data_IF_259683037489
#
_entry.id   IF_259683037489
#
_cell.length_a   1.000
_cell.length_b   1.000
_cell.length_c   1.000
_cell.angle_alpha   90.00
_cell.angle_beta   90.00
_cell.angle_gamma   90.00
#
_symmetry.space_group_name_H-M   'P 1'
#
loop_
_entity.id
_entity.type
_entity.pdbx_description
1 polymer ?
#
# COMPACT_ATOMS: atom_id res chain seq x y z
N UNK A 1 -16.54 24.27 5.41
CA UNK A 1 -17.55 23.90 5.16
C UNK A 1 -18.04 23.91 3.75
N UNK A 2 -18.20 25.32 3.56
CA UNK A 2 -18.84 25.79 1.83
C UNK A 2 -17.53 25.40 0.60
N UNK A 3 -16.65 26.03 1.44
CA UNK A 3 -15.45 26.09 0.47
C UNK A 3 -14.84 24.73 0.50
N UNK A 4 -15.17 24.00 1.69
CA UNK A 4 -14.46 22.38 1.64
C UNK A 4 -15.54 21.64 0.27
N UNK A 5 -16.66 21.85 0.91
CA UNK A 5 -17.48 20.89 -0.49
C UNK A 5 -17.57 21.02 -2.04
N UNK A 6 -17.01 22.20 -1.84
CA UNK A 6 -16.60 23.04 -3.60
C UNK A 6 -15.70 22.26 -4.04
N UNK A 7 -14.23 22.06 -3.00
CA UNK A 7 -13.49 21.63 -3.19
C UNK A 7 -13.40 20.27 -2.74
N UNK A 8 -14.11 19.53 -2.58
CA UNK A 8 -14.94 18.07 -2.41
C UNK A 8 -15.62 17.33 -4.17
N UNK A 9 -16.28 18.29 -4.43
CA UNK A 9 -17.20 17.97 -5.61
C UNK A 9 -16.41 18.38 -6.44
N UNK A 10 -15.58 19.34 -6.60
CA UNK A 10 -14.24 19.83 -7.34
C UNK A 10 -13.58 18.70 -7.87
N UNK A 11 -13.25 17.76 -6.66
CA UNK A 11 -12.06 16.90 -6.52
C UNK A 11 -13.01 15.67 -7.43
N UNK A 12 -13.86 15.45 -7.36
CA UNK A 12 -15.02 14.27 -7.93
C UNK A 12 -15.23 14.68 -9.24
N UNK A 13 -15.00 15.75 -10.33
CA UNK A 13 -15.09 16.27 -11.57
C UNK A 13 -16.82 16.85 -11.49
N UNK A 14 -17.08 17.65 -10.44
CA UNK A 14 -18.08 18.08 -10.46
C UNK A 14 -18.07 19.71 -10.23
N UNK A 15 -19.19 20.68 -11.34
CA UNK A 15 -18.61 21.89 -11.13
C UNK A 15 -20.43 22.26 -10.32
N UNK A 16 -20.69 22.27 -8.72
CA UNK A 16 -21.72 22.51 -8.38
C UNK A 16 -22.02 24.17 -8.66
N UNK A 17 -23.13 24.44 -9.13
CA UNK A 17 -23.86 25.95 -8.95
C UNK A 17 -24.23 26.21 -7.60
N UNK A 18 -23.70 27.97 -7.07
CA UNK A 18 -23.50 28.20 -5.74
C UNK A 18 -25.37 27.90 -5.30
N UNK A 19 -26.39 27.51 -5.97
CA UNK A 19 -27.40 26.80 -4.85
C UNK A 19 -27.58 25.75 -4.56
N UNK A 20 -26.60 25.28 -5.32
CA UNK A 20 -27.00 23.48 -4.60
C UNK A 20 -25.48 23.36 -3.55
N UNK A 21 -24.50 24.05 -3.87
CA UNK A 21 -23.69 24.32 -2.25
C UNK A 21 -24.37 24.78 -1.33
N UNK A 22 -24.99 26.08 -1.65
CA UNK A 22 -25.97 26.36 -0.09
C UNK A 22 -26.47 25.58 0.34
N UNK A 23 -27.31 24.76 -0.70
CA UNK A 23 -28.33 23.27 -0.50
C UNK A 23 -27.34 22.53 0.62
N UNK A 24 -26.17 22.43 -0.14
CA UNK A 24 -25.37 21.32 0.45
C UNK A 24 -24.95 21.63 2.47
N UNK A 25 -24.67 22.37 2.41
CA UNK A 25 -24.12 23.56 3.66
C UNK A 25 -25.23 23.35 4.86
N UNK A 26 -26.74 23.51 3.96
CA UNK A 26 -27.68 23.58 4.75
C UNK A 26 -27.86 22.20 5.15
N UNK A 27 -27.87 21.02 4.35
CA UNK A 27 -28.24 19.20 4.16
C UNK A 27 -26.98 19.49 5.37
N UNK A 28 -25.72 19.42 5.53
CA UNK A 28 -24.42 19.10 6.48
C UNK A 28 -25.22 19.74 7.67
N UNK A 29 -25.53 20.69 8.12
CA UNK A 29 -25.76 21.46 9.67
C UNK A 29 -26.93 20.92 9.90
N UNK A 30 -28.00 20.54 8.94
CA UNK A 30 -29.19 19.80 9.39
C UNK A 30 -29.54 18.36 9.97
N UNK A 31 -28.48 17.85 9.27
CA UNK A 31 -27.84 16.03 9.98
C UNK A 31 -26.73 15.86 10.70
N UNK A 32 -26.32 16.62 11.11
CA UNK A 32 -24.80 17.26 11.28
C UNK A 32 -23.78 16.48 10.94
N UNK A 33 -23.44 16.52 9.69
CA UNK A 33 -22.29 16.17 8.98
C UNK A 33 -21.30 17.14 8.88
N UNK A 34 -20.30 16.77 9.59
CA UNK A 34 -19.04 17.49 9.99
C UNK A 34 -17.78 17.81 8.97
N UNK A 35 -17.88 16.63 8.04
CA UNK A 35 -17.07 16.61 6.95
C UNK A 35 -17.42 16.71 5.56
N UNK A 36 -16.95 17.26 4.94
CA UNK A 36 -17.28 17.27 3.33
C UNK A 36 -17.27 16.20 2.64
N UNK A 37 -16.17 15.32 2.64
CA UNK A 37 -16.04 14.42 1.86
C UNK A 37 -16.70 13.20 2.33
N UNK A 38 -17.67 13.07 3.64
CA UNK A 38 -17.96 11.77 3.98
C UNK A 38 -19.57 12.79 2.70
N UNK A 39 -20.11 13.63 2.97
CA UNK A 39 -21.00 14.18 2.29
C UNK A 39 -21.18 14.00 0.75
N UNK A 40 -19.68 14.46 -0.11
CA UNK A 40 -19.97 13.92 -1.24
C UNK A 40 -20.05 12.93 -2.04
N UNK A 41 -18.96 11.65 -1.01
CA UNK A 41 -19.04 10.19 -1.42
C UNK A 41 -20.34 9.93 -1.17
N UNK A 42 -21.05 10.40 -0.05
CA UNK A 42 -22.51 9.75 0.06
C UNK A 42 -23.46 10.33 -1.28
N UNK A 43 -23.21 11.22 -1.56
CA UNK A 43 -24.09 12.30 -2.52
C UNK A 43 -23.61 11.12 -4.29
N UNK A 44 -22.64 10.94 -4.40
CA UNK A 44 -21.96 10.07 -5.14
C UNK A 44 -22.68 8.83 -5.56
N UNK A 45 -22.34 7.95 -4.28
CA UNK A 45 -22.83 6.95 -3.73
C UNK A 45 -24.24 6.90 -3.90
N UNK A 46 -25.46 7.61 -3.90
CA UNK A 46 -26.67 8.09 -3.77
C UNK A 46 -26.93 8.30 -5.67
N UNK A 47 -25.99 9.04 -5.96
CA UNK A 47 -26.13 9.48 -7.90
C UNK A 47 -26.16 7.93 -8.49
N UNK A 48 -24.70 7.67 -8.03
CA UNK A 48 -24.71 6.37 -9.39
C UNK A 48 -25.76 5.28 -8.83
N UNK A 49 -26.31 5.34 -7.79
CA UNK A 49 -27.33 4.24 -7.25
C UNK A 49 -28.76 4.75 -7.65
N UNK A 50 -29.24 5.60 -7.77
CA UNK A 50 -30.20 5.76 -7.69
C UNK A 50 -30.78 6.89 -8.72
N UNK A 51 -29.88 7.65 -9.38
CA UNK A 51 -30.11 8.75 -10.72
C UNK A 51 -29.24 8.52 -12.02
N UNK A 52 -28.04 7.10 -12.06
CA UNK A 52 -27.56 7.08 -13.15
C UNK A 52 -26.53 8.04 -13.11
N UNK A 53 -26.36 8.38 -11.82
CA UNK A 53 -25.15 9.43 -11.83
C UNK A 53 -25.02 10.75 -12.52
N UNK A 54 -25.94 11.24 -12.14
CA UNK A 54 -26.35 12.66 -12.52
C UNK A 54 -26.17 13.72 -11.49
N UNK A 55 -25.84 14.94 -11.99
CA UNK A 55 -25.22 15.77 -11.16
C UNK A 55 -25.62 16.43 -9.76
N UNK A 56 -25.43 17.11 -9.16
CA UNK A 56 -26.39 17.40 -7.91
C UNK A 56 -27.02 18.62 -8.53
N UNK A 57 -28.38 18.59 -8.51
CA UNK A 57 -29.36 19.84 -8.54
C UNK A 57 -30.27 19.73 -7.46
N UNK A 58 -30.54 20.90 -7.24
CA UNK A 58 -31.70 21.10 -6.43
C UNK A 58 -32.67 20.22 -6.35
N UNK A 59 -33.33 19.87 -7.48
CA UNK A 59 -34.39 18.43 -7.36
C UNK A 59 -33.71 17.36 -6.71
N UNK A 60 -32.81 16.77 -7.30
CA UNK A 60 -32.04 15.38 -6.39
C UNK A 60 -31.09 15.97 -5.57
N UNK A 61 -30.52 16.93 -4.93
CA UNK A 61 -30.48 17.28 -3.16
C UNK A 61 -32.08 16.80 -2.02
N UNK A 62 -32.96 17.32 -2.84
CA UNK A 62 -34.05 16.90 -2.30
C UNK A 62 -34.64 15.81 -2.37
N UNK A 63 -34.53 15.36 -3.29
CA UNK A 63 -34.55 13.46 -3.47
C UNK A 63 -33.62 12.51 -2.54
N UNK A 64 -32.08 13.01 -3.15
CA UNK A 64 -31.13 12.50 -1.31
C UNK A 64 -31.54 12.94 -0.21
N UNK A 65 -32.12 13.73 0.02
CA UNK A 65 -32.44 14.19 1.52
C UNK A 65 -33.26 13.10 1.69
N UNK A 66 -34.43 12.87 1.25
CA UNK A 66 -35.59 12.22 1.54
C UNK A 66 -35.79 10.59 1.80
N UNK A 67 -34.38 10.65 0.99
CA UNK A 67 -34.25 8.70 0.47
C UNK A 67 -32.92 8.51 1.58
N UNK A 68 -31.93 9.48 1.88
CA UNK A 68 -31.20 9.09 2.76
C UNK A 68 -31.03 9.43 3.84
N UNK A 69 -31.56 10.72 4.24
CA UNK A 69 -31.19 11.52 5.41
C UNK A 69 -32.48 11.40 6.42
N UNK A 70 -33.96 11.63 5.38
CA UNK A 70 -35.09 11.62 6.48
C UNK A 70 -35.55 10.03 6.44
N UNK A 71 -35.44 9.06 5.64
CA UNK A 71 -35.64 7.79 5.73
C UNK A 71 -34.48 6.93 6.80
N UNK A 72 -33.30 7.43 7.13
CA UNK A 72 -32.56 7.14 8.28
C UNK A 72 -33.02 7.15 9.43
N UNK A 73 -33.25 8.47 9.65
CA UNK A 73 -33.88 9.55 10.87
C UNK A 73 -35.19 8.97 11.38
N UNK A 74 -36.18 8.37 10.38
CA UNK A 74 -37.81 7.68 10.35
C UNK A 74 -37.05 6.59 10.98
N UNK A 75 -36.35 5.82 10.38
CA UNK A 75 -36.14 4.47 11.13
C UNK A 75 -35.58 4.37 12.20
N UNK A 76 -34.56 4.86 12.62
CA UNK A 76 -34.15 5.41 14.38
C UNK A 76 -35.32 5.97 15.19
N UNK A 77 -35.85 6.75 14.88
CA UNK A 77 -37.09 7.37 15.66
C UNK A 77 -37.83 6.53 15.70
N UNK A 78 -38.20 5.49 15.12
CA UNK A 78 -39.54 4.14 15.05
C UNK A 78 -38.17 3.52 16.00
N UNK A 79 -36.81 2.91 15.69
CA UNK A 79 -36.51 2.20 16.77
C UNK A 79 -36.32 2.83 18.23
N UNK A 80 -36.35 3.92 18.18
CA UNK A 80 -36.18 4.74 19.43
C UNK A 80 -37.33 4.40 20.15
N UNK A 81 -38.60 4.68 19.65
CA UNK A 81 -40.44 4.45 19.97
C UNK A 81 -40.76 2.95 19.96
N UNK A 82 -40.00 1.68 19.47
CA UNK A 82 -40.13 0.27 19.77
C UNK A 82 -39.39 0.24 21.40
N UNK A 83 -38.17 0.94 21.52
CA UNK A 83 -37.59 0.75 23.17
C UNK A 83 -38.22 1.37 23.99
N UNK A 84 -39.11 2.53 24.21
CA UNK A 84 -40.27 3.04 24.94
C UNK A 84 -41.75 2.24 25.42
N UNK A 85 -41.82 0.87 24.45
CA UNK A 85 -42.97 0.32 24.81
C UNK A 85 -42.38 -1.20 25.19
N UNK A 86 -41.92 -1.61 25.93
CA UNK A 86 -41.54 -2.83 26.56
C UNK A 86 -40.85 -2.42 27.73
N UNK A 87 -42.36 -3.41 29.09
CA UNK A 87 -42.19 -3.74 30.05
C UNK A 87 -41.24 -4.05 30.58
N UNK A 88 -39.76 -4.04 32.00
CA UNK A 88 -39.29 -4.71 32.52
C UNK A 88 -39.11 -5.97 31.98
N UNK A 89 -37.25 -6.27 31.67
CA UNK A 89 -36.85 -7.77 31.46
C UNK A 89 -36.53 -8.14 33.04
N UNK A 90 -36.63 -9.27 33.74
CA UNK A 90 -36.47 -9.85 34.43
C UNK A 90 -34.77 -9.99 34.40
N UNK A 91 -33.83 -10.05 35.37
CA UNK A 91 -32.96 -10.96 35.47
C UNK A 91 -32.74 -12.18 35.21
N UNK A 92 -32.86 -12.82 34.00
CA UNK A 92 -32.04 -14.01 33.48
C UNK A 92 -31.98 -13.85 32.02
N UNK A 93 -30.87 -13.67 31.64
CA UNK A 93 -30.99 -14.09 30.14
C UNK A 93 -29.48 -13.32 29.73
N UNK A 94 -28.50 -13.19 31.37
CA UNK A 94 -26.91 -12.52 30.62
C UNK A 94 -26.16 -13.80 30.63
N UNK A 95 -26.32 -15.07 30.54
CA UNK A 95 -25.07 -16.03 30.84
C UNK A 95 -24.79 -16.85 29.23
N UNK A 96 -25.26 -16.41 28.51
CA UNK A 96 -24.90 -17.16 26.95
C UNK A 96 -23.85 -15.90 26.20
N UNK A 97 -23.38 -15.12 26.60
CA UNK A 97 -22.25 -14.21 25.57
C UNK A 97 -21.04 -13.85 26.66
N UNK A 98 -20.73 -14.60 27.09
CA UNK A 98 -19.26 -14.30 27.48
C UNK A 98 -18.21 -15.87 26.99
N UNK A 99 -18.59 -16.37 25.99
CA UNK A 99 -18.09 -17.60 25.43
C UNK A 99 -17.44 -16.64 23.68
N UNK A 100 -17.88 -15.90 23.50
CA UNK A 100 -17.34 -15.43 22.02
C UNK A 100 -15.93 -13.93 22.23
N UNK A 101 -15.69 -13.95 23.20
CA UNK A 101 -14.79 -13.10 23.12
C UNK A 101 -13.49 -13.34 23.85
N UNK A 102 -12.38 -14.37 23.38
CA UNK A 102 -11.73 -15.45 24.03
C UNK A 102 -11.24 -16.56 22.91
N UNK A 103 -11.52 -16.18 22.03
CA UNK A 103 -10.60 -16.37 20.34
C UNK A 103 -10.08 -15.36 19.33
N UNK A 104 -9.91 -14.12 19.93
CA UNK A 104 -8.69 -13.40 19.20
C UNK A 104 -7.84 -12.51 20.00
N UNK A 105 -6.94 -13.90 19.81
CA UNK A 105 -5.77 -13.91 19.70
C UNK A 105 -5.01 -12.82 18.71
N UNK A 106 -5.08 -11.57 18.14
CA UNK A 106 -4.58 -11.13 16.95
C UNK A 106 -3.12 -11.00 17.34
N UNK A 107 -2.34 -11.75 16.64
CA UNK A 107 -0.52 -12.38 16.12
C UNK A 107 -0.43 -10.77 16.09
N UNK A 108 0.63 -9.67 16.19
CA UNK A 108 1.06 -9.12 15.40
C UNK A 108 1.80 -8.75 14.27
N UNK A 109 2.38 -10.57 14.40
CA UNK A 109 2.91 -11.09 12.80
C UNK A 109 2.38 -11.24 11.74
N UNK A 110 1.01 -11.56 11.88
CA UNK A 110 0.38 -11.63 10.55
C UNK A 110 0.48 -10.71 9.49
N UNK A 111 1.55 -9.54 9.45
CA UNK A 111 1.72 -8.43 8.65
C UNK A 111 2.92 -8.83 7.58
N UNK A 112 3.27 -10.53 8.01
CA UNK A 112 4.40 -10.71 7.17
C UNK A 112 4.73 -12.32 6.79
N UNK A 113 2.75 -12.65 7.17
CA UNK A 113 2.22 -13.91 5.99
C UNK A 113 3.00 -14.99 6.81
N UNK A 114 2.98 -15.21 7.42
CA UNK A 114 3.60 -16.21 8.71
C UNK A 114 1.70 -17.27 9.43
N UNK A 115 0.79 -18.20 8.77
CA UNK A 115 0.05 -18.62 8.97
C UNK A 115 0.17 -19.27 10.72
N UNK A 116 -0.83 -19.57 11.42
CA UNK A 116 -0.71 -19.99 13.17
C UNK A 116 -0.59 -20.89 13.29
N UNK A 117 -0.24 -22.12 11.68
CA UNK A 117 0.18 -23.68 12.25
C UNK A 117 1.61 -24.18 12.34
N UNK A 118 2.24 -23.23 12.23
CA UNK A 118 3.77 -23.15 12.52
C UNK A 118 4.47 -23.32 13.90
N UNK A 119 3.85 -22.93 14.69
CA UNK A 119 4.19 -22.52 15.98
C UNK A 119 4.27 -23.17 17.18
N UNK A 120 3.18 -24.51 17.14
CA UNK A 120 3.04 -25.26 18.01
C UNK A 120 3.92 -26.83 17.93
N UNK A 121 4.61 -26.71 17.43
CA UNK A 121 5.52 -28.03 17.33
C UNK A 121 7.09 -28.20 17.99
N UNK A 122 7.22 -27.14 17.94
CA UNK A 122 9.02 -27.27 18.93
C UNK A 122 9.30 -26.53 20.14
N UNK A 123 8.62 -26.28 20.89
CA UNK A 123 8.56 -26.26 22.71
C UNK A 123 8.46 -27.14 23.84
N UNK A 124 7.44 -28.37 23.45
CA UNK A 124 7.68 -29.76 24.35
C UNK A 124 8.28 -30.80 23.76
N UNK A 125 9.46 -31.11 23.99
CA UNK A 125 10.35 -32.36 24.34
C UNK A 125 11.51 -32.66 24.60
N UNK A 126 11.65 -32.03 25.49
CA UNK A 126 13.27 -32.42 26.66
C UNK A 126 12.47 -32.57 28.00
N UNK A 127 12.05 -33.80 28.89
CA UNK A 127 12.13 -34.47 29.91
C UNK A 127 11.84 -35.41 30.16
N UNK A 128 12.73 -36.47 30.48
CA UNK A 128 12.46 -37.96 30.60
C UNK A 128 13.00 -39.27 30.27
N UNK A 129 13.87 -39.41 30.86
CA UNK A 129 14.74 -40.73 31.20
C UNK A 129 15.12 -41.50 30.63
N UNK A 130 16.43 -41.83 30.59
CA UNK A 130 17.43 -42.98 31.29
C UNK A 130 16.98 -44.75 31.05
N UNK A 131 17.59 -45.15 30.45
CA UNK A 131 18.34 -46.79 30.58
C UNK A 131 18.80 -47.53 29.19
N UNK A 132 20.31 -47.69 30.07
CA UNK A 132 20.49 -49.03 29.62
C UNK A 132 20.81 -49.65 28.32
N UNK A 133 22.27 -50.08 28.33
CA UNK A 133 22.83 -51.64 27.97
C UNK A 133 23.34 -50.99 26.16
N UNK A 134 24.63 -51.11 26.04
CA UNK A 134 25.83 -52.00 26.52
C UNK A 134 26.13 -53.09 25.22
N UNK A 135 27.60 -53.66 24.85
CA UNK A 135 28.30 -54.73 24.98
C UNK A 135 28.42 -54.67 23.06
N UNK A 136 29.72 -54.16 22.52
CA UNK A 136 30.39 -54.68 22.46
C UNK A 136 30.63 -55.28 20.71
N UNK A 137 31.93 -55.15 19.82
CA UNK A 137 33.21 -55.60 20.19
C UNK A 137 34.61 -55.42 18.98
N UNK A 138 35.77 -54.49 18.98
CA UNK A 138 36.29 -54.89 18.07
C UNK A 138 36.68 -55.13 16.46
N UNK A 139 37.61 -54.03 16.34
CA UNK A 139 39.22 -54.32 15.33
C UNK A 139 39.24 -53.85 13.47
N UNK A 140 39.19 -53.13 13.13
CA UNK A 140 40.78 -53.19 12.44
C UNK A 140 41.38 -51.97 11.72
N UNK A 141 42.58 -52.22 11.47
CA UNK A 141 42.98 -50.71 11.11
C UNK A 141 43.31 -50.55 9.70
N UNK A 142 43.69 -49.98 8.41
CA UNK A 142 43.15 -49.26 7.36
C UNK A 142 44.02 -49.37 6.29
N UNK A 143 43.16 -48.78 5.03
CA UNK A 143 43.86 -49.02 3.86
C UNK A 143 43.34 -48.23 2.45
N UNK A 144 43.00 -47.41 1.54
CA UNK A 144 42.91 -47.24 0.12
C UNK A 144 41.65 -47.40 -0.63
N UNK A 145 41.25 -47.08 -1.66
CA UNK A 145 40.06 -45.93 -1.96
C UNK A 145 39.60 -46.79 -3.02
N UNK A 146 37.98 -47.08 -3.04
CA UNK A 146 36.90 -47.65 -4.12
C UNK A 146 36.33 -46.37 -4.41
N UNK A 147 37.05 -46.18 -5.79
CA UNK A 147 35.98 -46.39 -6.90
C UNK A 147 34.50 -45.83 -6.53
N UNK A 148 34.40 -44.35 -7.53
CA UNK A 148 33.17 -44.04 -7.65
C UNK A 148 32.05 -45.37 -8.36
N UNK A 149 31.06 -44.91 -7.69
CA UNK A 149 29.71 -46.05 -8.34
C UNK A 149 28.58 -44.72 -8.76
N UNK A 150 28.78 -45.06 -9.98
CA UNK A 150 27.30 -44.25 -10.34
C UNK A 150 26.01 -44.74 -10.40
N UNK A 151 25.48 -44.30 -9.82
CA UNK A 151 24.06 -44.91 -9.96
C UNK A 151 23.54 -45.75 -10.89
N UNK A 152 23.20 -47.09 -10.99
CA UNK A 152 22.11 -48.00 -12.31
C UNK A 152 21.22 -46.65 -12.68
N UNK A 153 20.78 -46.47 -13.55
CA UNK A 153 20.23 -46.06 -14.25
C UNK A 153 18.54 -46.75 -14.79
N UNK A 154 17.74 -46.89 -13.58
CA UNK A 154 16.44 -47.56 -13.87
C UNK A 154 15.90 -46.58 -15.05
N UNK A 155 15.83 -47.55 -16.38
CA UNK A 155 14.96 -47.36 -17.53
C UNK A 155 13.78 -46.35 -17.32
N UNK A 156 14.27 -45.11 -17.61
CA UNK A 156 12.79 -44.45 -17.57
C UNK A 156 12.81 -44.28 -19.18
N UNK A 157 12.05 -45.17 -19.63
CA UNK A 157 11.29 -45.18 -20.97
C UNK A 157 11.04 -43.43 -20.81
N UNK A 158 11.89 -43.12 -22.18
CA UNK A 158 11.71 -41.54 -22.56
C UNK A 158 10.44 -41.36 -23.58
N UNK A 159 9.42 -41.07 -22.21
CA UNK A 159 8.39 -40.24 -22.44
C UNK A 159 8.43 -38.72 -22.31
N UNK A 160 9.22 -38.35 -23.64
CA UNK A 160 8.82 -37.01 -24.06
C UNK A 160 7.69 -36.17 -23.84
N UNK A 161 7.20 -35.56 -22.90
CA UNK A 161 6.36 -35.17 -23.46
C UNK A 161 5.83 -34.08 -24.07
N UNK A 162 5.42 -34.56 -25.11
CA UNK A 162 4.75 -34.15 -26.23
C UNK A 162 3.58 -33.46 -25.53
N UNK A 163 3.30 -31.95 -25.08
CA UNK A 163 2.81 -31.37 -25.46
C UNK A 163 3.00 -29.70 -25.18
N UNK A 164 3.51 -28.93 -25.87
CA UNK A 164 3.49 -27.75 -26.51
C UNK A 164 1.86 -27.19 -26.47
N UNK A 165 1.78 -27.31 -25.46
CA UNK A 165 0.58 -25.53 -25.89
C UNK A 165 1.49 -24.71 -24.62
N UNK A 166 2.17 -23.83 -25.74
CA UNK A 166 3.35 -22.55 -25.38
C UNK A 166 2.33 -21.77 -25.09
N UNK A 167 2.13 -22.17 -23.58
CA UNK A 167 1.38 -21.13 -22.72
C UNK A 167 2.42 -19.81 -22.68
N UNK A 168 1.93 -18.75 -23.52
CA UNK A 168 2.86 -17.56 -23.54
C UNK A 168 3.77 -17.08 -22.34
N UNK A 169 3.47 -17.28 -21.48
CA UNK A 169 3.61 -16.71 -20.33
C UNK A 169 4.09 -17.31 -19.30
N UNK A 170 4.40 -19.00 -19.76
CA UNK A 170 5.11 -19.46 -18.32
C UNK A 170 6.36 -19.75 -18.58
N UNK A 171 6.94 -19.79 -17.42
CA UNK A 171 8.38 -20.10 -17.55
C UNK A 171 9.09 -21.45 -18.39
N UNK A 172 10.07 -21.73 -18.91
CA UNK A 172 10.74 -23.26 -19.12
C UNK A 172 11.22 -23.85 -17.85
N UNK A 173 10.83 -24.78 -17.83
CA UNK A 173 10.89 -25.71 -16.65
C UNK A 173 11.43 -27.20 -16.96
N UNK A 174 12.29 -27.48 -15.79
CA UNK A 174 12.87 -29.24 -16.12
C UNK A 174 11.39 -30.00 -15.27
N UNK A 175 10.77 -29.28 -14.82
CA UNK A 175 9.95 -30.20 -13.33
C UNK A 175 8.25 -29.42 -14.12
N UNK A 176 7.11 -29.76 -14.05
CA UNK A 176 6.10 -29.62 -13.83
C UNK A 176 5.85 -28.13 -13.03
N UNK A 177 5.56 -27.24 -13.35
CA UNK A 177 5.33 -25.48 -12.66
C UNK A 177 3.82 -25.29 -12.73
N UNK A 178 2.79 -26.81 -12.72
CA UNK A 178 1.36 -26.06 -12.50
C UNK A 178 0.87 -27.48 -12.93
N UNK A 179 -0.47 -27.90 -12.54
CA UNK A 179 -1.70 -28.35 -13.37
C UNK A 179 -1.85 -27.64 -14.47
N UNK A 180 -2.05 -28.78 -15.69
CA UNK A 180 -2.73 -28.30 -16.84
C UNK A 180 -4.21 -27.88 -16.70
N UNK A 181 -4.42 -26.63 -16.44
CA UNK A 181 -5.87 -26.02 -16.29
C UNK A 181 -6.80 -25.56 -17.16
N UNK A 182 -7.45 -25.83 -17.67
CA UNK A 182 -8.25 -24.95 -18.46
C UNK A 182 -9.08 -23.95 -18.38
N UNK A 183 -8.04 -22.92 -18.57
CA UNK A 183 -8.43 -21.17 -18.83
C UNK A 183 -9.52 -21.10 -18.86
N UNK A 184 -10.47 -20.76 -17.69
CA UNK A 184 -11.80 -20.33 -17.57
C UNK A 184 -11.77 -19.14 -16.60
N UNK A 185 -11.97 -17.66 -17.41
CA UNK A 185 -12.65 -16.77 -16.46
C UNK A 185 -13.24 -16.95 -14.87
N UNK A 186 -12.44 -16.26 -13.88
CA UNK A 186 -13.01 -16.89 -12.28
C UNK A 186 -14.50 -16.15 -12.21
N UNK A 187 -14.95 -16.49 -11.53
CA UNK A 187 -16.69 -15.53 -10.93
C UNK A 187 -16.31 -14.13 -11.08
N UNK A 188 -17.21 -13.32 -11.73
CA UNK A 188 -16.79 -12.29 -11.56
C UNK A 188 -15.31 -11.12 -11.82
N UNK A 189 -15.16 -12.04 -12.94
CA UNK A 189 -14.14 -11.22 -13.77
C UNK A 189 -14.67 -10.25 -14.59
N UNK A 190 -14.39 -9.43 -15.04
CA UNK A 190 -14.71 -8.12 -15.24
C UNK A 190 -15.84 -6.90 -14.21
N UNK A 191 -15.96 -7.43 -13.24
CA UNK A 191 -16.55 -6.67 -12.30
C UNK A 191 -16.03 -5.28 -11.66
N UNK A 192 -16.68 -4.36 -11.82
CA UNK A 192 -16.12 -3.00 -11.48
C UNK A 192 -16.59 -3.01 -9.88
N UNK A 193 -15.24 -3.08 -9.05
CA UNK A 193 -15.16 -3.22 -7.65
C UNK A 193 -15.43 -1.42 -6.99
N UNK A 194 -14.65 -0.45 -7.54
CA UNK A 194 -14.15 0.61 -6.61
C UNK A 194 -14.46 1.84 -8.57
N UNK A 195 -15.17 2.69 -8.51
CA UNK A 195 -15.32 4.05 -8.93
C UNK A 195 -14.67 5.23 -8.50
N UNK A 196 -14.22 5.84 -9.51
CA UNK A 196 -13.70 7.24 -8.78
C UNK A 196 -14.46 8.59 -10.38
N UNK A 197 -14.57 9.45 -9.16
CA UNK A 197 -14.42 10.78 -10.62
C UNK A 197 -16.25 10.81 -10.58
N UNK A 198 -16.55 11.66 -12.17
CA UNK A 198 -17.69 12.06 -12.16
C UNK A 198 -18.47 11.02 -12.62
N UNK A 199 -20.10 10.54 -12.04
CA UNK A 199 -20.74 9.75 -12.14
C UNK A 199 -21.36 9.85 -13.67
N UNK A 200 -21.67 10.85 -14.22
CA UNK A 200 -21.83 11.00 -15.35
C UNK A 200 -21.41 10.34 -16.69
N UNK A 201 -19.85 10.99 -16.34
CA UNK A 201 -18.81 10.83 -16.96
C UNK A 201 -18.03 8.94 -17.05
N UNK A 202 -18.68 8.77 -16.15
CA UNK A 202 -18.36 6.74 -15.74
C UNK A 202 -19.32 6.42 -16.42
N UNK A 203 -20.41 6.43 -16.02
CA UNK A 203 -22.00 6.07 -16.60
C UNK A 203 -21.73 5.97 -18.38
N UNK A 204 -20.99 6.53 -18.68
CA UNK A 204 -21.35 6.76 -20.36
C UNK A 204 -19.77 6.62 -20.67
N UNK A 205 -18.76 5.94 -20.08
CA UNK A 205 -17.39 5.65 -20.06
C UNK A 205 -17.49 4.78 -21.40
N UNK A 206 -16.47 4.81 -22.63
CA UNK A 206 -16.26 3.94 -23.41
C UNK A 206 -15.05 3.30 -23.23
N UNK A 207 -14.47 2.74 -22.50
CA UNK A 207 -12.73 2.15 -21.93
C UNK A 207 -12.41 1.58 -23.25
N UNK A 208 -12.38 1.37 -24.48
CA UNK A 208 -11.77 1.04 -25.62
C UNK A 208 -12.34 1.82 -26.58
N UNK A 209 -11.08 2.21 -27.43
CA UNK A 209 -11.10 2.72 -28.51
C UNK A 209 -11.72 2.53 -29.68
N UNK A 210 -12.43 2.78 -30.34
CA UNK A 210 -12.75 1.85 -32.35
C UNK A 210 -11.58 2.98 -33.46
N UNK A 211 -11.29 3.87 -32.99
CA UNK A 211 -9.94 4.40 -34.06
C UNK A 211 -9.01 4.01 -33.75
N UNK A 212 -7.32 4.12 -33.98
CA UNK A 212 -6.20 3.86 -33.69
C UNK A 212 -5.73 5.87 -33.27
N UNK A 213 -5.45 5.37 -32.21
CA UNK A 213 -5.06 6.58 -31.44
C UNK A 213 -3.56 7.19 -31.43
N UNK A 214 -3.19 8.35 -31.43
CA UNK A 214 -2.02 9.08 -31.61
C UNK A 214 -0.82 8.31 -30.24
N UNK A 215 0.36 7.79 -30.33
CA UNK A 215 1.06 7.77 -29.68
C UNK A 215 1.51 8.42 -28.61
N UNK A 216 1.25 8.62 -27.31
CA UNK A 216 1.58 9.50 -26.08
C UNK A 216 3.12 9.39 -25.75
N UNK A 217 3.52 10.76 -25.72
CA UNK A 217 4.95 10.85 -25.41
C UNK A 217 4.79 11.18 -23.75
N UNK A 218 5.78 10.51 -22.86
CA UNK A 218 5.69 10.51 -21.95
C UNK A 218 7.26 10.82 -21.20
N UNK A 219 6.95 12.02 -20.60
CA UNK A 219 8.40 12.44 -19.87
C UNK A 219 8.32 12.04 -18.69
N UNK A 220 9.50 11.89 -17.93
CA UNK A 220 9.58 11.95 -16.67
C UNK A 220 10.32 13.31 -16.11
N UNK A 221 10.00 13.64 -15.35
CA UNK A 221 10.10 14.87 -14.30
C UNK A 221 10.91 14.56 -13.27
N UNK A 222 10.84 13.79 -12.60
CA UNK A 222 12.19 12.99 -11.35
C UNK A 222 12.90 13.26 -11.85
N UNK A 223 14.42 13.93 -11.47
CA UNK A 223 15.62 14.38 -12.12
C UNK A 223 16.49 14.60 -10.68
N UNK A 224 17.95 13.98 -10.78
CA UNK A 224 18.92 14.61 -9.67
C UNK A 224 19.89 14.61 -10.62
N UNK A 225 20.20 16.48 -10.60
CA UNK A 225 21.54 17.06 -11.35
C UNK A 225 20.92 16.95 -12.84
N UNK A 226 19.67 16.55 -13.33
CA UNK A 226 18.98 16.71 -14.75
C UNK A 226 19.77 15.02 -15.44
N UNK A 227 19.88 14.08 -14.75
CA UNK A 227 19.39 12.93 -14.71
C UNK A 227 18.50 12.04 -13.88
N UNK A 228 17.71 11.17 -14.76
CA UNK A 228 17.15 10.33 -14.24
C UNK A 228 17.50 9.35 -13.57
N UNK A 229 17.16 8.61 -12.57
CA UNK A 229 17.08 7.25 -12.79
C UNK A 229 17.40 6.23 -13.61
N UNK A 230 18.38 5.47 -13.86
CA UNK A 230 18.15 4.56 -15.46
C UNK A 230 19.76 3.72 -14.82
N UNK A 231 20.06 2.69 -16.32
CA UNK A 231 20.82 2.01 -16.86
C UNK A 231 22.38 2.82 -16.96
N UNK A 232 22.70 4.39 -16.43
CA UNK A 232 23.60 5.01 -16.37
C UNK A 232 24.02 5.22 -15.23
N UNK A 233 23.29 5.14 -14.10
CA UNK A 233 23.11 5.00 -12.80
C UNK A 233 24.39 4.58 -12.37
N UNK A 234 25.14 5.42 -11.48
CA UNK A 234 26.18 4.42 -10.74
C UNK A 234 25.96 3.88 -8.92
N UNK A 235 24.97 2.94 -9.18
CA UNK A 235 24.77 1.86 -8.02
C UNK A 235 26.14 1.64 -7.48
N UNK A 236 26.26 1.98 -5.96
CA UNK A 236 26.67 0.87 -5.16
C UNK A 236 26.20 0.16 -4.09
N UNK A 237 26.12 -1.35 -4.64
CA UNK A 237 25.55 -2.47 -3.72
C UNK A 237 26.39 -2.65 -2.60
N UNK A 238 25.31 -3.19 -1.76
CA UNK A 238 26.45 -3.89 -0.20
C UNK A 238 27.45 -3.11 0.29
N UNK A 239 27.76 -2.12 0.54
CA UNK A 239 28.32 -1.36 1.53
C UNK A 239 27.08 0.50 1.45
N UNK A 240 27.26 -0.10 3.08
CA UNK A 240 26.56 1.23 3.67
C UNK A 240 27.63 1.93 4.53
N UNK A 241 27.97 3.47 4.14
CA UNK A 241 28.59 4.23 5.25
C UNK A 241 27.59 5.04 6.24
N UNK A 242 27.86 4.61 7.71
CA UNK A 242 26.84 4.98 8.34
C UNK A 242 27.12 6.56 8.50
N UNK A 243 28.27 6.97 8.27
CA UNK A 243 28.24 8.61 8.23
C UNK A 243 27.69 9.22 7.47
N UNK A 244 27.51 9.30 5.87
CA UNK A 244 26.76 8.94 4.82
C UNK A 244 25.64 9.06 5.22
N UNK A 245 24.67 8.08 6.14
CA UNK A 245 23.43 7.68 6.01
C UNK A 245 23.17 8.87 7.72
N UNK A 246 24.12 9.09 8.44
CA UNK A 246 24.04 10.22 9.06
C UNK A 246 23.45 11.75 8.83
N UNK A 247 25.06 12.11 7.46
CA UNK A 247 24.42 13.56 6.68
C UNK A 247 23.46 13.39 6.31
N UNK A 248 22.83 12.19 5.52
CA UNK A 248 21.61 12.30 4.80
C UNK A 248 20.49 12.37 5.71
N UNK A 249 20.22 11.88 6.50
CA UNK A 249 19.48 12.47 7.46
C UNK A 249 18.94 13.63 8.27
N UNK A 250 20.66 13.58 8.58
CA UNK A 250 20.61 15.40 9.07
C UNK A 250 19.99 16.04 8.03
N UNK A 251 20.74 16.39 6.56
CA UNK A 251 19.99 17.25 5.42
C UNK A 251 18.69 16.97 5.73
N UNK A 252 17.65 15.67 5.86
CA UNK A 252 16.41 15.72 5.90
C UNK A 252 15.61 16.47 6.83
N UNK A 253 16.47 16.48 7.89
CA UNK A 253 15.81 17.33 8.84
C UNK A 253 16.07 18.90 8.78
N UNK A 254 17.23 19.17 8.21
CA UNK A 254 17.65 20.38 7.80
C UNK A 254 16.62 21.26 6.72
N UNK A 255 16.11 20.52 5.88
CA UNK A 255 15.30 20.83 4.72
C UNK A 255 13.96 20.96 5.26
N UNK A 256 13.74 19.80 5.36
CA UNK A 256 12.14 19.97 6.13
C UNK A 256 11.97 20.74 7.65
N UNK A 257 13.27 20.92 8.36
CA UNK A 257 13.21 21.99 9.03
C UNK A 257 12.65 23.52 8.98
N UNK A 258 13.40 24.16 8.08
CA UNK A 258 13.67 25.01 7.53
C UNK A 258 11.96 25.52 6.69
N UNK A 259 11.45 24.04 6.01
CA UNK A 259 10.27 24.67 5.65
C UNK A 259 8.98 24.73 6.75
N UNK A 260 9.18 23.74 7.68
CA UNK A 260 8.50 24.29 9.09
C UNK A 260 8.80 25.53 9.37
N UNK A 261 9.98 25.48 9.57
CA UNK A 261 10.14 27.20 9.66
C UNK A 261 9.45 28.64 9.11
N UNK A 262 9.48 28.45 7.83
CA UNK A 262 8.90 29.23 7.04
C UNK A 262 7.40 29.11 7.31
N UNK A 263 6.81 28.42 7.34
CA UNK A 263 5.45 27.93 7.12
C UNK A 263 5.20 28.43 8.56
N UNK A 264 5.59 28.74 9.90
CA UNK A 264 5.23 29.19 10.93
C UNK A 264 5.84 30.40 11.42
N UNK A 265 6.89 31.04 10.35
CA UNK A 265 7.56 32.31 11.22
C UNK A 265 7.13 33.33 9.79
N UNK A 266 6.58 32.77 8.75
CA UNK A 266 6.88 33.64 7.43
C UNK A 266 8.22 33.19 6.93
N UNK A 267 8.10 33.62 5.41
CA UNK A 267 9.30 33.50 4.67
C UNK A 267 10.40 34.00 4.65
N UNK A 268 10.20 35.30 4.86
CA UNK A 268 11.23 36.79 5.31
C UNK A 268 11.94 36.39 7.04
N UNK A 269 11.44 35.49 7.42
CA UNK A 269 12.14 35.66 8.84
C UNK A 269 13.13 34.58 8.67
N UNK A 270 14.56 35.36 8.76
CA UNK A 270 15.76 34.91 9.30
C UNK A 270 15.99 34.25 10.45
N UNK A 271 15.39 35.13 11.59
CA UNK A 271 16.08 34.28 12.67
C UNK A 271 14.83 33.53 12.97
N UNK A 272 15.08 32.39 13.66
CA UNK A 272 13.99 31.70 14.55
C UNK A 272 14.28 30.93 15.65
N UNK A 273 13.14 31.57 16.60
CA UNK A 273 13.21 31.29 17.86
C UNK A 273 12.49 29.83 18.15
N UNK A 274 13.86 28.74 18.47
CA UNK A 274 13.55 27.45 18.80
C UNK A 274 14.48 27.26 19.84
N UNK A 275 13.27 26.40 20.46
CA UNK A 275 14.40 25.75 21.70
C UNK A 275 14.65 24.32 21.17
N UNK A 276 15.69 24.03 22.26
CA UNK A 276 15.84 22.59 21.99
C UNK A 276 14.64 21.73 22.92
N UNK A 277 15.17 20.36 22.26
CA UNK A 277 13.77 19.40 22.81
C UNK A 277 13.89 19.00 24.31
N UNK A 278 15.11 19.52 24.94
CA UNK A 278 15.29 19.14 26.70
C UNK A 278 15.61 20.35 27.07
N UNK A 279 15.28 21.12 26.68
CA UNK A 279 15.04 22.41 27.27
C UNK A 279 14.05 22.55 28.64
N UNK A 280 14.78 22.99 29.85
CA UNK A 280 13.45 23.22 30.86
C UNK A 280 12.54 24.89 30.93
N UNK A 281 11.43 24.26 30.21
CA UNK A 281 10.75 25.84 30.61
C UNK A 281 9.20 25.51 30.58
N UNK A 282 8.90 26.59 31.42
CA UNK A 282 7.41 27.03 31.74
C UNK A 282 6.64 27.27 30.60
N UNK A 283 7.44 28.21 29.62
CA UNK A 283 7.05 28.60 28.81
C UNK A 283 5.97 27.50 27.47
N UNK A 284 5.66 28.28 26.42
CA UNK A 284 5.45 27.02 25.35
C UNK A 284 6.74 27.73 24.33
N UNK A 285 7.50 26.48 24.18
CA UNK A 285 8.28 26.49 23.27
C UNK A 285 8.16 25.72 22.02
N UNK A 286 9.11 25.90 20.80
CA UNK A 286 8.44 25.73 19.76
C UNK A 286 10.23 24.65 19.30
N UNK A 287 10.23 23.83 19.01
CA UNK A 287 11.42 22.90 18.67
C UNK A 287 11.49 21.98 17.32
N UNK A 288 12.18 21.55 16.71
CA UNK A 288 12.27 20.68 15.50
C UNK A 288 12.87 19.19 15.77
N UNK A 289 12.64 18.16 15.41
CA UNK A 289 13.04 16.82 15.58
C UNK A 289 12.80 16.13 14.77
N UNK A 290 13.14 14.53 15.02
CA UNK A 290 12.33 13.18 14.46
C UNK A 290 11.53 12.62 15.37
N UNK A 291 10.31 11.89 14.89
CA UNK A 291 9.36 10.78 15.59
C UNK A 291 10.15 10.11 15.36
N UNK A 292 10.39 9.19 17.17
CA UNK A 292 11.27 7.90 17.06
C UNK A 292 10.42 7.20 17.96
N UNK A 293 9.85 5.65 18.38
CA UNK A 293 9.80 5.31 19.31
C UNK A 293 11.38 4.92 20.14
N UNK A 294 10.63 4.98 21.67
CA UNK A 294 11.79 4.47 22.46
C UNK A 294 11.35 3.12 22.86
N UNK A 295 10.67 2.22 21.75
CA UNK A 295 10.22 0.65 22.40
C UNK A 295 10.19 -0.11 20.94
N UNK A 296 10.67 -1.35 20.91
CA UNK A 296 11.02 -2.10 19.39
C UNK A 296 9.70 -2.90 18.69
N UNK A 297 8.97 -1.57 18.83
CA UNK A 297 7.14 -1.95 18.47
C UNK A 297 6.64 -1.15 17.49
N UNK A 298 5.46 -1.73 17.24
CA UNK A 298 4.65 -0.49 16.54
C UNK A 298 4.74 0.85 17.58
N UNK A 299 4.56 2.01 16.70
CA UNK A 299 4.42 3.39 17.89
C UNK A 299 3.37 3.11 18.09
N UNK A 300 3.53 4.07 19.58
CA UNK A 300 2.26 4.74 20.99
C UNK A 300 2.72 5.58 21.48
N UNK A 301 1.46 6.20 22.10
CA UNK A 301 1.43 7.40 22.43
C UNK A 301 2.72 7.53 23.60
N UNK A 302 2.70 6.72 24.02
CA UNK A 302 3.40 6.35 25.51
C UNK A 302 5.16 6.22 25.25
N UNK A 303 5.17 5.83 23.84
CA UNK A 303 6.91 5.29 23.55
C UNK A 303 7.00 6.50 22.64
N UNK A 304 6.41 7.36 22.62
CA UNK A 304 6.76 8.43 21.20
C UNK A 304 7.97 9.48 21.98
N UNK A 305 8.53 9.29 21.09
CA UNK A 305 9.79 10.10 21.61
C UNK A 305 10.46 11.20 20.09
N UNK A 306 10.70 12.65 20.64
CA UNK A 306 11.19 13.49 19.52
C UNK A 306 12.89 13.19 19.95
N UNK A 307 13.51 12.97 18.83
CA UNK A 307 14.78 13.84 18.58
C UNK A 307 15.23 15.18 17.91
N UNK A 308 15.80 15.40 19.07
CA UNK A 308 16.27 16.83 18.62
C UNK A 308 17.00 17.28 17.06
N UNK A 309 16.61 18.41 16.50
CA UNK A 309 17.60 18.79 15.24
C UNK A 309 18.29 19.02 15.56
N UNK A 310 19.42 19.48 16.72
CA UNK A 310 21.03 19.61 17.12
C UNK A 310 21.47 18.32 16.42
N UNK A 311 22.27 17.96 16.08
CA UNK A 311 23.01 16.87 15.26
C UNK A 311 24.33 16.65 15.79
N UNK A 312 24.88 17.88 16.51
CA UNK A 312 25.80 17.41 17.69
C UNK A 312 25.37 16.68 19.49
N UNK A 313 24.54 16.90 19.83
CA UNK A 313 23.78 16.40 20.68
C UNK A 313 22.48 15.70 20.88
N UNK A 314 21.72 15.68 19.56
CA UNK A 314 20.81 14.22 18.94
C UNK A 314 20.01 14.16 20.57
N UNK A 315 19.72 15.64 21.48
CA UNK A 315 18.69 15.24 22.60
C UNK A 315 17.50 14.41 22.44
N UNK A 316 17.18 14.17 23.23
CA UNK A 316 15.52 13.43 23.37
C UNK A 316 14.82 13.78 24.77
N UNK A 317 13.28 13.71 24.19
CA UNK A 317 12.54 14.18 24.84
C UNK A 317 10.87 13.51 24.75
N UNK A 318 10.73 12.56 26.06
CA UNK A 318 9.34 11.91 25.72
C UNK A 318 8.06 12.96 24.76
N UNK A 319 7.45 12.82 24.34
CA UNK A 319 5.77 13.80 23.83
C UNK A 319 4.85 13.05 24.41
N UNK A 320 4.18 13.97 25.15
CA UNK A 320 2.79 13.81 25.85
C UNK A 320 1.28 14.40 25.19
N UNK A 321 0.38 13.73 24.58
CA UNK A 321 -0.20 13.86 23.71
C UNK A 321 -1.44 14.34 24.84
N UNK A 322 -1.46 14.72 25.64
CA UNK A 322 -2.91 14.32 26.62
C UNK A 322 -3.92 15.80 27.00
N UNK A 323 -2.76 17.15 26.11
CA UNK A 323 -3.66 17.53 25.94
C UNK A 323 -4.35 17.85 24.14
N UNK A 324 -4.21 17.36 23.52
CA UNK A 324 -4.49 17.67 22.12
C UNK A 324 -5.01 16.80 21.52
N UNK A 325 -6.04 16.83 20.57
CA UNK A 325 -7.59 16.39 20.47
C UNK A 325 -7.35 15.57 19.67
N UNK A 326 -6.23 15.46 18.43
CA UNK A 326 -6.10 14.39 17.72
C UNK A 326 -4.74 14.40 16.91
N UNK A 327 -3.56 13.48 16.37
CA UNK A 327 -2.21 13.92 15.91
C UNK A 327 -2.11 12.17 15.26
N UNK A 328 -1.88 12.88 13.74
CA UNK A 328 -1.49 11.75 12.89
C UNK A 328 0.44 11.71 12.92
N UNK A 329 0.96 10.89 13.46
CA UNK A 329 2.66 10.73 13.39
C UNK A 329 3.30 9.38 12.50
N UNK A 330 4.14 9.40 12.37
CA UNK A 330 4.86 8.10 12.57
C UNK A 330 6.45 8.08 12.16
N UNK A 331 7.08 7.04 12.94
CA UNK A 331 8.51 7.31 13.19
C UNK A 331 9.35 7.60 11.96
N UNK A 332 10.34 8.16 11.90
CA UNK A 332 11.10 8.91 11.15
C UNK A 332 10.37 10.19 10.55
N UNK A 333 9.70 10.44 10.84
CA UNK A 333 8.41 12.06 10.65
C UNK A 333 9.24 13.14 11.29
N UNK A 334 9.56 13.99 10.22
CA UNK A 334 10.19 15.60 10.92
C UNK A 334 9.10 16.22 11.15
N UNK A 335 9.10 16.93 12.09
CA UNK A 335 7.77 17.36 12.74
C UNK A 335 8.26 18.94 13.49
N UNK A 336 7.60 19.77 13.19
CA UNK A 336 7.90 20.81 14.57
C UNK A 336 6.72 20.74 15.64
N UNK A 337 7.37 20.82 17.12
CA UNK A 337 6.14 20.44 18.04
C UNK A 337 6.39 22.12 18.93
N UNK A 338 4.98 22.52 19.26
CA UNK A 338 4.78 23.76 20.14
C UNK A 338 4.38 23.16 21.48
N UNK A 339 4.78 23.23 22.62
CA UNK A 339 4.55 22.45 24.07
C UNK A 339 5.42 23.31 25.01
N UNK A 340 4.98 22.87 25.93
CA UNK A 340 6.04 23.16 27.60
C UNK A 340 6.57 21.80 27.81
N UNK A 341 7.66 21.71 28.18
CA UNK A 341 8.67 20.99 28.97
C UNK A 341 9.33 21.58 30.39
N UNK A 342 8.47 21.42 31.34
CA UNK A 342 8.73 21.84 32.69
C UNK A 342 9.92 21.23 33.70
N UNK A 343 10.17 20.17 32.75
CA UNK A 343 11.16 19.12 34.01
C UNK A 343 12.30 19.03 32.95
N UNK A 344 12.54 19.28 31.38
CA UNK A 344 13.19 18.82 30.66
C UNK A 344 13.36 17.40 29.61
N UNK A 345 12.55 16.89 30.51
CA UNK A 345 12.07 15.13 30.38
C UNK A 345 10.88 14.51 29.39
N UNK A 346 9.67 15.67 29.15
CA UNK A 346 8.85 15.08 29.15
C UNK A 346 8.05 16.68 28.55
N UNK A 347 7.74 16.75 26.56
CA UNK A 347 7.14 17.58 26.01
C UNK A 347 6.08 17.61 26.24
N UNK A 348 4.94 18.66 27.13
CA UNK A 348 3.70 18.05 26.61
C UNK A 348 3.37 19.24 25.77
N UNK A 349 3.23 18.21 24.70
CA UNK A 349 2.40 18.64 23.47
C UNK A 349 0.85 19.52 23.07
N UNK A 350 0.71 20.67 22.64
CA UNK A 350 -0.04 21.57 22.72
C UNK A 350 -0.63 21.49 21.15
N UNK A 351 0.95 21.69 19.97
CA UNK A 351 0.14 21.79 18.65
C UNK A 351 1.73 20.73 17.87
N UNK A 352 1.48 19.88 16.96
CA UNK A 352 2.13 19.38 16.18
C UNK A 352 1.56 20.25 14.63
N UNK A 353 3.21 20.45 14.17
CA UNK A 353 3.30 20.89 12.55
C UNK A 353 3.86 20.15 12.23
N UNK A 354 3.44 19.78 10.40
CA UNK A 354 3.89 18.95 9.91
C UNK A 354 3.77 19.93 8.16
N UNK A 355 4.75 19.91 7.16
CA UNK A 355 5.25 20.26 6.34
C UNK A 355 4.27 19.57 5.37
N UNK A 356 3.82 20.16 4.32
CA UNK A 356 2.40 19.69 3.46
C UNK A 356 2.85 20.90 2.50
N UNK A 357 3.83 21.80 2.01
CA UNK A 357 3.41 22.41 0.71
C UNK A 357 4.04 21.72 -0.33
N UNK A 358 3.67 20.69 -1.19
CA UNK A 358 3.72 20.54 -2.17
C UNK A 358 3.04 21.13 -3.49
N UNK A 359 3.40 22.25 -4.16
CA UNK A 359 2.95 23.03 -5.36
C UNK A 359 2.15 21.65 -6.26
N UNK A 360 1.52 21.22 -5.91
CA UNK A 360 0.94 20.26 -7.57
C UNK A 360 1.47 20.68 -8.98
N UNK A 361 2.09 20.28 -9.41
CA UNK A 361 2.49 20.37 -11.18
C UNK A 361 1.34 21.15 -11.99
N UNK A 362 1.47 22.09 -12.40
CA UNK A 362 0.67 22.48 -13.61
C UNK A 362 -0.04 21.36 -14.69
N UNK A 363 -1.55 21.17 -14.38
CA UNK A 363 -2.17 19.78 -15.41
C UNK A 363 -1.79 20.33 -16.76
N UNK A 364 -1.65 19.28 -17.47
CA UNK A 364 -1.36 19.08 -18.59
C UNK A 364 -2.69 19.28 -19.16
N UNK A 365 -2.71 19.90 -21.05
CA UNK A 365 -3.73 20.27 -21.50
C UNK A 365 -4.46 19.15 -22.24
N UNK A 366 -5.58 18.77 -21.96
CA UNK A 366 -5.72 17.39 -22.19
C UNK A 366 -6.46 17.84 -23.63
N UNK A 367 -5.66 17.32 -24.67
CA UNK A 367 -6.54 17.39 -26.03
C UNK A 367 -7.24 16.51 -26.71
N UNK A 368 -7.41 15.37 -26.32
CA UNK A 368 -8.28 14.00 -26.48
C UNK A 368 -8.11 13.10 -25.18
N UNK A 369 -9.48 12.46 -25.25
CA UNK A 369 -9.68 11.48 -24.39
C UNK A 369 -8.36 10.49 -23.93
N UNK A 370 -7.88 10.23 -22.74
CA UNK A 370 -6.61 9.21 -22.29
C UNK A 370 -7.43 8.31 -22.00
N UNK A 371 -6.69 7.14 -21.84
CA UNK A 371 -6.90 5.64 -21.59
C UNK A 371 -5.64 5.68 -21.11
N UNK A 372 -6.26 5.00 -19.88
CA UNK A 372 -4.91 4.36 -19.40
C UNK A 372 -5.24 2.66 -18.24
N UNK A 373 -4.30 2.05 -18.58
CA UNK A 373 -4.39 0.65 -17.68
C UNK A 373 -3.45 0.21 -16.76
N UNK A 374 -3.38 0.31 -15.68
CA UNK A 374 -2.91 -0.13 -14.21
C UNK A 374 -2.95 -1.20 -13.69
N UNK A 375 -1.32 -2.01 -13.49
CA UNK A 375 -1.39 -3.50 -13.56
C UNK A 375 -0.50 -3.60 -12.30
N UNK A 376 -0.45 -4.21 -10.69
CA UNK A 376 0.95 -4.64 -10.24
C UNK A 376 0.37 -5.70 -10.17
N UNK A 377 1.57 -6.55 -9.95
CA UNK A 377 1.50 -7.81 -9.77
C UNK A 377 1.85 -8.02 -8.08
N UNK A 378 1.38 -9.56 -7.71
CA UNK A 378 1.72 -10.56 -8.75
C UNK A 378 0.96 -10.78 -9.69
N UNK A 379 1.49 -11.65 -11.21
CA UNK A 379 0.74 -11.97 -12.44
C UNK A 379 0.69 -13.48 -12.46
N UNK A 380 0.87 -14.16 -11.73
CA UNK A 380 0.82 -15.15 -11.69
C UNK A 380 0.35 -15.83 -10.20
N UNK A 381 -0.27 -17.02 -9.84
CA UNK A 381 -1.04 -17.53 -8.37
C UNK A 381 -0.18 -18.16 -7.41
N UNK A 382 -0.23 -18.07 -6.58
CA UNK A 382 1.09 -18.75 -5.23
C UNK A 382 1.48 -20.06 -5.82
N UNK A 383 0.68 -20.74 -6.03
CA UNK A 383 0.46 -22.02 -6.44
C UNK A 383 1.03 -23.03 -7.67
N UNK A 384 1.57 -21.87 -8.45
CA UNK A 384 1.57 -22.45 -9.90
C UNK A 384 2.76 -21.34 -10.14
N UNK A 385 3.20 -21.37 -11.62
CA UNK A 385 3.68 -20.69 -12.61
C UNK A 385 3.41 -20.40 -14.28
N UNK A 386 1.86 -20.76 -14.14
CA UNK A 386 0.94 -20.65 -15.36
C UNK A 386 1.06 -19.13 -15.75
N UNK A 387 0.74 -18.29 -14.76
CA UNK A 387 0.25 -16.89 -15.30
C UNK A 387 -0.89 -17.10 -16.06
N UNK A 388 -2.12 -17.26 -15.24
CA UNK A 388 -3.40 -17.38 -16.23
C UNK A 388 -3.82 -15.99 -15.50
N UNK A 389 -3.66 -15.09 -14.72
CA UNK A 389 -4.16 -13.64 -14.26
C UNK A 389 -3.20 -12.58 -15.35
N UNK A 390 -2.54 -13.26 -15.77
CA UNK A 390 -1.29 -11.86 -16.90
C UNK A 390 -2.31 -12.68 -18.42
N UNK A 391 -2.49 -13.45 -18.44
CA UNK A 391 -2.96 -14.01 -19.79
C UNK A 391 -4.04 -13.24 -19.61
N UNK A 392 -5.52 -13.21 -18.77
CA UNK A 392 -6.83 -12.60 -18.68
C UNK A 392 -6.61 -11.09 -18.99
N UNK A 393 -4.85 -10.53 -18.53
CA UNK A 393 -4.97 -8.74 -18.48
C UNK A 393 -4.42 -8.90 -19.86
N UNK A 394 -3.80 -9.68 -20.71
CA UNK A 394 -3.39 -9.88 -21.83
C UNK A 394 -4.64 -9.55 -22.87
N UNK A 395 -5.80 -10.51 -22.69
CA UNK A 395 -6.74 -10.68 -23.39
C UNK A 395 -7.59 -9.21 -23.37
N UNK A 396 -7.85 -8.70 -21.94
CA UNK A 396 -8.44 -7.47 -21.62
C UNK A 396 -7.63 -6.19 -22.50
N UNK A 397 -6.57 -6.15 -22.85
CA UNK A 397 -5.81 -4.99 -22.97
C UNK A 397 -5.89 -5.48 -24.95
N UNK A 398 -5.86 -6.29 -25.49
CA UNK A 398 -6.08 -6.64 -26.92
C UNK A 398 -7.57 -6.24 -27.16
N UNK A 399 -8.48 -6.13 -26.45
CA UNK A 399 -10.04 -5.70 -26.78
C UNK A 399 -9.79 -3.89 -26.51
N UNK A 400 -9.25 -3.48 -25.51
CA UNK A 400 -9.52 -2.13 -24.99
C UNK A 400 -8.54 -1.26 -25.48
N UNK A 401 -7.53 -1.95 -25.71
CA UNK A 401 -6.08 -0.95 -26.58
C UNK A 401 -6.05 0.24 -25.91
N UNK A 402 -5.42 0.05 -24.73
CA UNK A 402 -5.46 1.60 -24.05
C UNK A 402 -4.04 2.74 -24.17
N UNK A 403 -4.10 3.80 -24.49
CA UNK A 403 -3.42 4.24 -24.89
C UNK A 403 -1.69 4.21 -23.99
N UNK A 404 -1.98 4.00 -22.39
CA UNK A 404 -0.85 4.20 -21.53
C UNK A 404 -1.32 2.58 -20.74
N UNK A 405 -0.28 1.63 -21.00
CA UNK A 405 0.03 0.80 -20.25
C UNK A 405 1.27 1.03 -18.95
N UNK A 406 0.47 0.87 -17.65
CA UNK A 406 1.65 0.83 -16.47
C UNK A 406 1.38 -0.22 -15.54
N UNK A 407 2.76 -0.90 -16.20
CA UNK A 407 3.34 -2.36 -15.02
C UNK A 407 3.83 -1.73 -14.15
N UNK A 408 3.20 -2.64 -12.89
CA UNK A 408 4.27 -2.43 -11.32
C UNK A 408 4.40 -3.66 -11.24
N UNK A 409 5.80 -4.74 -11.09
CA UNK A 409 6.49 -5.74 -10.29
C UNK A 409 5.67 -5.93 -8.67
N UNK A 410 5.86 -7.22 -8.52
CA UNK A 410 6.49 -8.14 -8.84
C UNK A 410 6.14 -8.82 -10.22
N UNK A 411 7.13 -8.73 -11.22
CA UNK A 411 6.45 -9.85 -12.66
C UNK A 411 7.02 -11.06 -12.16
N UNK A 412 7.73 -11.38 -11.15
CA UNK A 412 8.39 -12.91 -10.98
C UNK A 412 8.79 -12.61 -9.66
N UNK A 413 8.49 -12.96 -8.30
CA UNK A 413 8.57 -13.05 -7.51
C UNK A 413 10.20 -13.94 -6.74
N UNK A 414 10.64 -13.40 -6.51
CA UNK A 414 12.12 -14.06 -5.89
C UNK A 414 12.03 -15.29 -5.03
N UNK A 415 10.59 -15.39 -3.80
CA UNK A 415 10.50 -15.97 -3.00
C UNK A 415 9.36 -16.60 -3.22
N UNK A 416 8.21 -16.81 -4.33
CA UNK A 416 7.50 -17.60 -4.64
C UNK A 416 7.35 -18.94 -4.44
N UNK A 417 6.90 -19.45 -3.59
CA UNK A 417 6.58 -21.02 -3.28
C UNK A 417 7.22 -21.98 -4.07
N UNK A 418 6.46 -21.96 -5.11
CA UNK A 418 7.00 -23.08 -6.40
C UNK A 418 8.35 -23.13 -6.98
N UNK A 419 9.23 -21.65 -6.51
CA UNK A 419 10.28 -21.30 -7.18
C UNK A 419 11.25 -21.76 -5.72
N UNK A 420 11.06 -21.87 -4.31
CA UNK A 420 11.98 -21.81 -3.45
C UNK A 420 11.66 -23.35 -3.25
N UNK A 421 10.70 -24.24 -3.76
CA UNK A 421 10.44 -25.48 -3.60
C UNK A 421 11.27 -26.72 -4.83
N UNK A 422 12.11 -25.86 -5.54
CA UNK A 422 13.16 -26.45 -6.17
C UNK A 422 12.89 -26.67 -7.43
N UNK A 423 11.92 -25.83 -7.88
CA UNK A 423 11.63 -25.95 -9.15
C UNK A 423 13.13 -25.41 -9.97
N UNK A 424 13.45 -26.36 -10.82
CA UNK A 424 14.74 -25.88 -11.86
C UNK A 424 14.08 -25.41 -13.31
N UNK A 425 14.36 -23.89 -13.32
CA UNK A 425 13.76 -23.17 -14.66
C UNK A 425 14.62 -23.35 -15.68
N UNK A 426 14.30 -23.70 -16.85
CA UNK A 426 15.66 -23.91 -17.81
C UNK A 426 15.87 -22.77 -18.48
N UNK A 427 15.56 -21.69 -17.78
CA UNK A 427 15.89 -19.83 -18.23
C UNK A 427 16.28 -18.98 -16.96
N UNK A 428 16.59 -17.88 -17.46
CA UNK A 428 17.31 -17.10 -16.46
C UNK A 428 16.12 -16.33 -16.36
N UNK A 429 15.96 -16.06 -14.95
CA UNK A 429 14.87 -14.57 -14.57
C UNK A 429 14.61 -13.21 -15.92
N UNK A 430 15.81 -13.38 -16.20
CA UNK A 430 16.04 -11.83 -17.56
C UNK A 430 14.97 -12.65 -18.46
N UNK A 431 15.82 -13.42 -18.97
CA UNK A 431 15.25 -14.29 -20.18
C UNK A 431 13.82 -14.03 -19.64
N UNK A 432 12.89 -14.78 -19.07
CA UNK A 432 11.88 -15.12 -18.53
C UNK A 432 10.97 -13.98 -19.14
N UNK A 433 11.87 -12.74 -18.02
CA UNK A 433 10.96 -11.34 -18.20
C UNK A 433 10.93 -10.76 -19.42
N UNK A 434 11.89 -10.68 -20.02
CA UNK A 434 12.22 -10.10 -21.63
C UNK A 434 11.16 -10.60 -22.19
N UNK A 435 11.07 -12.05 -22.19
CA UNK A 435 9.57 -13.11 -23.03
C UNK A 435 8.44 -12.87 -22.59
N UNK A 436 8.06 -12.37 -21.68
CA UNK A 436 6.74 -11.95 -20.93
C UNK A 436 6.74 -10.42 -21.41
N UNK A 437 7.04 -9.48 -21.78
CA UNK A 437 7.33 -8.33 -22.12
C UNK A 437 7.61 -8.05 -23.88
N UNK A 438 7.95 -9.02 -24.44
CA UNK A 438 7.87 -9.11 -26.03
C UNK A 438 6.17 -9.94 -26.15
N UNK A 439 6.00 -10.73 -25.23
CA UNK A 439 4.70 -11.27 -25.40
C UNK A 439 3.32 -10.26 -25.38
N UNK A 440 3.40 -9.50 -24.26
CA UNK A 440 2.54 -8.51 -23.79
C UNK A 440 2.74 -7.04 -25.01
N UNK A 441 3.89 -6.93 -25.50
CA UNK A 441 3.85 -6.02 -26.92
C UNK A 441 3.18 -6.89 -28.06
N UNK A 442 4.04 -7.98 -28.29
CA UNK A 442 3.36 -8.27 -29.52
C UNK A 442 1.77 -8.47 -29.57
N UNK A 443 1.09 -9.13 -28.17
CA UNK A 443 -0.67 -9.04 -27.89
C UNK A 443 -1.17 -7.74 -28.53
N UNK A 444 -0.28 -6.55 -27.65
CA UNK A 444 -0.84 -5.41 -27.78
C UNK A 444 -0.85 -4.23 -29.13
N UNK A 445 0.35 -4.20 -29.88
CA UNK A 445 0.70 -3.50 -30.37
C UNK A 445 1.48 -2.83 -30.46
N UNK A 446 1.72 -1.43 -31.09
CA UNK A 446 2.85 -0.26 -31.03
C UNK A 446 2.21 0.91 -30.84
N UNK A 447 0.99 0.72 -30.59
CA UNK A 447 -0.16 1.88 -30.24
C UNK A 447 -0.31 2.58 -28.90
N UNK A 448 -0.30 1.54 -28.30
CA UNK A 448 -0.10 1.95 -26.31
C UNK A 448 1.27 1.58 -26.32
N UNK A 449 1.48 2.60 -24.90
CA UNK A 449 2.76 3.15 -24.63
C UNK A 449 2.99 2.23 -23.45
N UNK A 450 4.06 1.29 -23.04
CA UNK A 450 4.31 0.81 -21.90
C UNK A 450 5.29 1.18 -21.14
N UNK A 451 4.77 1.50 -20.16
CA UNK A 451 5.84 1.75 -18.87
C UNK A 451 6.20 0.81 -17.49
N UNK A 452 7.29 0.21 -17.06
CA UNK A 452 7.36 -0.66 -16.60
C UNK A 452 8.05 -0.23 -15.13
N UNK A 453 7.12 -0.45 -13.68
CA UNK A 453 7.83 0.56 -13.13
C UNK A 453 8.63 -1.04 -11.95
N UNK A 454 9.81 -1.50 -11.88
CA UNK A 454 10.38 -2.34 -10.76
C UNK A 454 10.13 -2.46 -9.63
N UNK A 455 9.87 -3.72 -9.19
CA UNK A 455 9.16 -4.22 -7.38
C UNK A 455 11.03 -4.21 -7.30
N UNK A 456 11.33 -4.49 -5.89
CA UNK A 456 12.63 -4.78 -5.19
C UNK A 456 12.35 -6.43 -5.22
N UNK A 457 11.11 -7.39 -5.29
CA UNK A 457 10.84 -8.12 -5.13
C UNK A 457 10.96 -8.94 -6.49
N UNK A 458 11.36 -8.33 -7.74
CA UNK A 458 11.46 -8.73 -8.94
C UNK A 458 12.95 -9.65 -8.90
N UNK A 459 12.93 -10.99 -8.94
CA UNK A 459 13.84 -12.02 -9.08
C UNK A 459 14.62 -11.40 -10.22
N UNK A 460 14.15 -11.06 -10.82
CA UNK A 460 15.30 -10.07 -12.08
C UNK A 460 16.09 -9.04 -11.80
N UNK A 461 15.33 -8.31 -10.82
CA UNK A 461 15.81 -6.63 -11.00
C UNK A 461 17.08 -6.54 -9.48
N UNK A 462 17.14 -5.39 -9.11
CA UNK A 462 17.89 -4.96 -7.53
C UNK A 462 16.90 -5.44 -6.49
N UNK A 463 17.55 -6.16 -5.70
CA UNK A 463 16.75 -6.16 -4.28
C UNK A 463 16.43 -4.78 -3.41
N UNK A 464 17.40 -3.96 -3.95
CA UNK A 464 17.28 -2.61 -2.92
C UNK A 464 16.66 -1.26 -3.16
N UNK A 465 15.88 -0.66 -2.63
CA UNK A 465 15.29 0.70 -2.95
C UNK A 465 16.42 1.76 -2.56
N UNK A 466 16.07 3.04 -3.45
CA UNK A 466 14.95 3.03 -4.83
C UNK A 466 15.61 1.72 -6.06
N UNK A 467 14.78 1.46 -6.71
CA UNK A 467 15.05 0.18 -7.19
C UNK A 467 15.47 1.14 -8.92
N UNK A 468 16.35 0.30 -9.55
CA UNK A 468 17.36 0.68 -10.84
C UNK A 468 15.88 0.43 -11.93
N UNK A 469 15.86 1.43 -12.62
CA UNK A 469 15.06 1.39 -14.10
C UNK A 469 15.34 -0.33 -14.66
N UNK A 470 14.85 -1.39 -15.43
CA UNK A 470 14.42 -1.90 -16.14
C UNK A 470 14.90 -2.04 -17.63
#
# INVERSE_FOLDING_TARGET
>A
MESELKQEFDNMGIEPSQEVLFRSVDLCSNYNIEDAAEFVEQWVAFSISNLNGAEPSLEHLNEFERKVFQAKRDKELMAASKKKAGKYPSAISNLTHLNDIASSSSNPLAMYGVDDSDVMDEYMQDSGMMSSMAADDIDSVPGTPSILHTPKAKSALARTPARQNETLFSPASYSPIGTPRTHTAAPGSGKIVYTFGNPSLITNAQWSFTTPQPRISVKQLLQHEGNCLGPGTKAKYMFDNLYEKAEIAGDRVFEIGKALCKKVFGEDTLDYELGQVDMHSQDVIKTIGVVHSDYDGPLDPSSTILVGSNEASCHTVRLNFSKTKSVGIFPGQVIMVSGMNPKGDVLMVEEVITEQNLQPPKPPQIADRLSFVIAAGPYTNDDDLVYDPLQDLVMYLKENRPNVLILCGPFMEADHKVISDNVTLAETFEAFFEKMINGIVEAIGQETTILVVASHRDAHADCVYPTMAI
#
